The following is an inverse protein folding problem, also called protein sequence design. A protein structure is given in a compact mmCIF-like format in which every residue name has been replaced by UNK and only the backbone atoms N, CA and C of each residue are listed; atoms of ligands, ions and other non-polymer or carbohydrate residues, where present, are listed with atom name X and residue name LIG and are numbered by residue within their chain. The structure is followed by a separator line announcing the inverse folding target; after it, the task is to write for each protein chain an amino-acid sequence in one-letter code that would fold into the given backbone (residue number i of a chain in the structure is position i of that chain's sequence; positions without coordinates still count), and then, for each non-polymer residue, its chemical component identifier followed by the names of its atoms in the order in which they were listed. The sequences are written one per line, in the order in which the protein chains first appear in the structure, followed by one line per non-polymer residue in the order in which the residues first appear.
data_IF_742321962088
#
_entry.id   IF_742321962088
#
_cell.length_a   1.000
_cell.length_b   1.000
_cell.length_c   1.000
_cell.angle_alpha   90.00
_cell.angle_beta   90.00
_cell.angle_gamma   90.00
#
_symmetry.space_group_name_H-M   'P 1'
#
loop_
_entity.id
_entity.type
_entity.pdbx_description
1 polymer ?
#
# COMPACT_ATOMS: atom_id res chain seq x y z
N UNK A 1 -1.22 -8.04 -10.55
CA UNK A 1 -2.05 -6.68 -10.55
C UNK A 1 -3.70 -7.28 -10.26
N UNK A 2 -5.02 -6.22 -9.42
CA UNK A 2 -6.16 -6.74 -9.55
C UNK A 2 -6.48 -6.60 -10.88
N UNK A 3 -7.62 -7.53 -10.80
CA UNK A 3 -8.31 -7.83 -12.20
C UNK A 3 -8.85 -6.32 -13.00
N UNK A 4 -9.42 -5.43 -12.23
CA UNK A 4 -9.95 -4.12 -12.43
C UNK A 4 -8.67 -3.14 -12.88
N UNK A 5 -7.23 -3.29 -12.64
CA UNK A 5 -6.20 -2.94 -13.19
C UNK A 5 -6.11 -3.39 -14.59
N UNK A 6 -6.14 -4.69 -14.75
CA UNK A 6 -6.15 -5.48 -15.78
C UNK A 6 -6.97 -4.91 -16.55
N UNK A 7 -7.90 -4.85 -16.50
CA UNK A 7 -9.05 -4.69 -17.41
C UNK A 7 -9.06 -2.68 -18.19
N UNK A 8 -8.13 -1.50 -16.75
CA UNK A 8 -8.24 -0.65 -17.68
C UNK A 8 -6.88 -0.44 -18.34
N UNK A 9 -5.91 -1.51 -17.69
CA UNK A 9 -4.34 -1.80 -18.44
C UNK A 9 -4.09 -3.31 -18.95
N UNK A 10 -4.43 -3.57 -20.03
CA UNK A 10 -4.55 -4.90 -20.45
C UNK A 10 -3.11 -5.49 -20.81
N UNK A 11 -2.21 -4.59 -20.86
CA UNK A 11 -1.22 -4.90 -21.09
C UNK A 11 -0.03 -4.81 -20.03
N UNK A 12 -0.27 -4.90 -18.76
CA UNK A 12 0.29 -4.72 -17.64
C UNK A 12 0.79 -6.74 -17.54
N UNK A 13 1.81 -6.35 -17.04
CA UNK A 13 2.33 -8.07 -16.68
C UNK A 13 1.86 -9.07 -15.55
N UNK A 14 1.29 -9.91 -15.76
CA UNK A 14 0.40 -10.83 -14.53
C UNK A 14 1.15 -10.92 -13.46
N UNK A 15 2.48 -11.44 -13.81
CA UNK A 15 3.75 -11.62 -12.87
C UNK A 15 4.65 -10.84 -12.82
N UNK A 16 5.46 -10.53 -11.79
CA UNK A 16 6.72 -9.73 -12.04
C UNK A 16 7.74 -10.02 -10.76
N UNK A 17 8.58 -10.37 -11.33
CA UNK A 17 9.69 -10.95 -10.32
C UNK A 17 10.38 -9.76 -9.61
N UNK A 18 10.71 -9.95 -8.29
CA UNK A 18 11.08 -9.18 -7.50
C UNK A 18 12.46 -8.13 -7.78
N UNK A 19 12.50 -6.68 -7.30
CA UNK A 19 13.98 -5.81 -8.19
C UNK A 19 13.54 -4.52 -8.27
N UNK A 20 14.26 -3.73 -8.50
CA UNK A 20 14.11 -2.24 -8.72
C UNK A 20 13.18 -1.87 -9.23
N UNK A 21 12.48 -2.82 -10.64
CA UNK A 21 11.67 -2.70 -11.39
C UNK A 21 9.98 -2.65 -10.97
N UNK A 22 9.82 -3.40 -9.77
CA UNK A 22 8.54 -3.94 -9.26
C UNK A 22 8.13 -2.51 -8.28
N UNK A 23 6.32 -2.78 -9.28
CA UNK A 23 5.97 -1.66 -8.59
C UNK A 23 5.48 -1.88 -7.15
N UNK A 24 5.23 -2.97 -6.12
CA UNK A 24 5.84 -3.43 -4.94
C UNK A 24 6.97 -2.74 -4.01
N UNK A 25 7.42 -2.50 -4.58
CA UNK A 25 9.12 -1.97 -3.97
C UNK A 25 10.03 -2.68 -3.17
N UNK A 26 10.35 -2.67 -2.13
CA UNK A 26 11.22 -3.15 -1.09
C UNK A 26 10.38 -4.63 -0.04
N UNK A 27 9.17 -3.95 -0.01
CA UNK A 27 8.49 -5.07 0.30
C UNK A 27 6.86 -5.39 0.64
N UNK A 28 6.10 -6.50 0.23
CA UNK A 28 4.54 -5.93 0.77
C UNK A 28 4.42 -7.33 1.53
N UNK A 29 3.45 -6.88 2.52
CA UNK A 29 2.22 -7.38 3.13
C UNK A 29 1.02 -7.37 3.03
N UNK A 30 0.49 -8.88 2.72
CA UNK A 30 -0.79 -8.98 2.21
C UNK A 30 -2.03 -8.98 3.08
N UNK A 31 -3.10 -8.48 2.48
CA UNK A 31 -3.98 -8.08 3.65
C UNK A 31 -5.09 -9.03 3.66
N UNK A 32 -4.89 -10.94 3.84
CA UNK A 32 -5.65 -11.78 4.10
C UNK A 32 -7.15 -11.79 3.97
N UNK A 33 -7.30 -12.50 2.97
CA UNK A 33 -9.15 -12.32 2.21
C UNK A 33 -9.07 -10.98 0.93
N UNK A 34 -8.72 -10.40 1.04
CA UNK A 34 -8.47 -9.27 0.22
C UNK A 34 -7.60 -8.88 -1.01
N UNK A 35 -7.83 -8.26 -1.90
CA UNK A 35 -6.97 -8.10 -2.58
C UNK A 35 -6.07 -6.22 -2.51
N UNK A 36 -5.91 -6.11 -1.22
CA UNK A 36 -5.14 -5.28 -0.83
C UNK A 36 -3.95 -6.00 0.01
N UNK A 37 -2.98 -4.92 -0.12
CA UNK A 37 -1.90 -5.42 0.31
C UNK A 37 -0.92 -3.59 0.74
N UNK A 38 -0.13 -3.73 1.94
CA UNK A 38 0.80 -3.03 2.69
C UNK A 38 2.30 -2.61 1.57
N UNK A 39 2.90 -1.93 0.99
CA UNK A 39 3.76 -2.07 0.04
C UNK A 39 4.72 -0.94 0.06
N UNK A 40 5.90 -1.01 -0.58
CA UNK A 40 6.82 0.27 -0.64
C UNK A 40 6.56 0.03 -2.44
N UNK A 41 7.12 1.35 -2.98
CA UNK A 41 6.88 1.69 -4.25
C UNK A 41 8.21 2.20 -5.08
N UNK A 42 8.49 1.62 -5.97
CA UNK A 42 9.45 2.15 -7.22
C UNK A 42 8.99 3.31 -7.94
N UNK A 43 7.84 4.29 -7.29
CA UNK A 43 7.85 5.95 -8.03
C UNK A 43 7.39 6.89 -6.26
N UNK A 44 8.84 6.87 -6.17
CA UNK A 44 8.51 7.97 -4.28
C UNK A 44 7.47 8.76 -4.53
N UNK A 45 7.42 9.74 -5.64
CA UNK A 45 6.96 10.57 -5.44
C UNK A 45 5.21 10.70 -6.00
N UNK A 46 5.04 9.61 -5.65
CA UNK A 46 3.46 9.42 -5.47
C UNK A 46 3.10 8.83 -3.90
N UNK A 47 3.97 8.90 -3.21
CA UNK A 47 3.62 8.92 -1.66
C UNK A 47 2.74 10.23 -0.99
N UNK A 48 1.52 9.96 -0.19
CA UNK A 48 0.76 11.24 -0.15
C UNK A 48 -0.37 11.13 -0.96
N UNK A 49 -0.84 10.36 -2.12
CA UNK A 49 -1.25 10.79 -3.18
C UNK A 49 -2.24 9.61 -3.74
N UNK A 50 -3.48 10.89 -4.23
CA UNK A 50 -4.80 9.78 -4.04
C UNK A 50 -4.97 8.86 -5.70
N UNK A 51 -3.75 7.69 -5.97
CA UNK A 51 -2.85 7.35 -7.07
C UNK A 51 -3.21 5.79 -6.45
N UNK A 52 -3.37 5.24 -5.75
CA UNK A 52 -3.65 3.93 -5.72
C UNK A 52 -4.92 3.31 -5.79
N UNK A 53 -4.79 2.36 -6.57
CA UNK A 53 -6.14 1.35 -6.60
C UNK A 53 -6.32 0.71 -5.23
N UNK A 54 -6.68 0.89 -4.17
CA UNK A 54 -6.84 0.79 -2.72
C UNK A 54 -5.83 0.24 -1.98
N UNK A 55 -4.10 -0.16 -2.89
CA UNK A 55 -2.97 -0.70 -1.88
C UNK A 55 -2.34 0.66 -1.05
N UNK A 56 -2.11 0.60 0.08
CA UNK A 56 -1.19 1.15 0.85
C UNK A 56 0.09 1.19 0.57
N UNK A 57 1.01 2.37 -0.05
CA UNK A 57 2.36 2.40 -0.79
C UNK A 57 2.67 3.03 0.81
N UNK A 58 3.92 2.78 0.98
CA UNK A 58 5.00 3.28 1.66
C UNK A 58 5.39 3.74 1.58
N UNK A 59 7.16 4.38 1.84
CA UNK A 59 8.65 4.70 1.10
C UNK A 59 8.83 3.48 1.38
N UNK A 60 10.25 2.81 0.45
CA UNK A 60 11.07 1.76 0.56
C UNK A 60 11.78 1.36 1.78
N UNK A 61 12.02 2.43 2.86
CA UNK A 61 12.09 2.68 3.83
C UNK A 61 10.95 2.12 5.09
N UNK A 62 10.32 2.79 5.11
CA UNK A 62 9.33 2.65 5.98
C UNK A 62 8.05 1.10 6.19
N UNK A 63 8.31 1.00 4.42
CA UNK A 63 7.62 -0.74 4.55
C UNK A 63 8.84 -1.83 4.88
N UNK A 64 10.53 -1.22 4.98
CA UNK A 64 10.87 -2.35 5.47
C UNK A 64 11.10 -2.34 6.79
N UNK A 65 11.00 -0.88 7.52
CA UNK A 65 11.04 -0.77 8.95
C UNK A 65 9.74 -1.63 9.48
N UNK A 66 8.63 -1.44 8.85
CA UNK A 66 7.38 -2.33 9.37
C UNK A 66 7.68 -3.39 8.80
N UNK A 67 7.86 -3.90 8.26
CA UNK A 67 8.06 -5.43 7.79
C UNK A 67 8.77 -6.27 8.58
N UNK A 68 10.00 -5.35 9.34
CA UNK A 68 10.96 -6.14 10.50
C UNK A 68 10.27 -6.14 11.33
N UNK A 69 8.70 -5.82 11.89
CA UNK A 69 8.64 -5.59 13.22
C UNK A 69 6.71 -6.13 13.13
N UNK A 70 6.64 -6.35 12.50
CA UNK A 70 4.82 -7.26 12.59
C UNK A 70 5.29 -8.97 11.99
N UNK A 71 4.47 -9.77 12.71
CA UNK A 71 3.94 -10.99 12.06
C UNK A 71 3.11 -10.97 11.48
N UNK A 72 2.79 -12.12 10.33
CA UNK A 72 1.61 -12.86 9.99
C UNK A 72 0.53 -12.91 10.80
N UNK A 73 -0.81 -12.59 10.38
CA UNK A 73 -1.82 -12.86 11.57
C UNK A 73 -1.80 -11.43 12.40
N UNK A 74 -1.08 -10.22 12.26
CA UNK A 74 -1.01 -8.97 12.88
C UNK A 74 -2.31 -7.98 12.51
N UNK A 75 -3.58 -7.42 13.13
CA UNK A 75 -4.84 -6.97 13.21
C UNK A 75 -4.32 -5.55 12.22
N UNK A 76 -4.63 -5.56 10.88
CA UNK A 76 -4.64 -4.12 10.56
C UNK A 76 -5.96 -3.60 10.52
N UNK A 77 -6.33 -1.91 10.68
CA UNK A 77 -7.63 -1.33 10.82
C UNK A 77 -7.60 -0.37 9.91
N UNK A 78 -7.88 0.06 9.16
CA UNK A 78 -8.38 0.95 8.03
C UNK A 78 -9.56 1.94 8.88
N UNK A 79 -9.11 2.72 8.68
CA UNK A 79 -10.05 4.14 9.08
C UNK A 79 -10.35 5.21 8.18
N UNK A 80 -11.61 5.30 7.81
CA UNK A 80 -12.16 6.59 7.15
C UNK A 80 -11.55 7.66 7.16
N UNK A 81 -11.43 8.55 5.66
CA UNK A 81 -10.80 9.51 6.30
C UNK A 81 -11.13 10.71 6.83
N UNK A 82 -13.10 10.25 7.16
CA UNK A 82 -14.01 11.38 7.66
C UNK A 82 -13.34 11.23 9.46
N UNK A 83 -12.83 10.36 9.71
CA UNK A 83 -12.62 10.61 11.39
C UNK A 83 -11.43 11.01 11.53
N UNK A 84 -10.45 10.49 10.84
CA UNK A 84 -9.35 11.02 10.74
C UNK A 84 -9.24 12.60 10.74
N UNK A 85 -10.02 13.43 10.04
CA UNK A 85 -10.00 14.83 10.27
C UNK A 85 -10.40 15.28 11.60
N UNK A 86 -11.73 14.36 12.29
CA UNK A 86 -12.02 15.03 13.43
C UNK A 86 -11.21 14.58 14.48
N UNK A 87 -10.03 13.32 14.66
CA UNK A 87 -9.71 13.59 15.54
C UNK A 87 -8.36 14.45 15.40
N UNK A 88 -7.60 14.93 14.51
CA UNK A 88 -6.66 16.17 14.04
C UNK A 88 -7.42 17.24 14.20
N UNK A 89 -8.86 18.13 14.05
CA UNK A 89 -9.18 19.13 14.52
C UNK A 89 -9.55 19.08 15.91
N UNK A 90 -9.86 17.90 17.08
CA UNK A 90 -10.25 17.93 18.13
C UNK A 90 -8.51 17.94 18.94
N UNK A 91 -7.45 17.59 18.41
CA UNK A 91 -6.10 17.75 18.91
C UNK A 91 -5.53 19.01 18.55
N UNK A 92 -6.07 19.81 17.95
CA UNK A 92 -5.56 21.35 17.49
C UNK A 92 -6.46 22.26 18.27
N UNK A 93 -7.24 21.69 19.54
CA UNK A 93 -8.09 22.54 19.78
C UNK A 93 -7.19 22.52 21.94
#
# INVERSE_FOLDING_TARGET
PPPEMIVRQPYLPRHMAGGPGNPLGARAMYLGGTIYRIHGTNAPDTIGKHVSSGCIRLTNDDVTDLYSRVSVGTKVIVLPMTERRAELGAATR
#
